data_IF_245857733401
#
_entry.id   IF_245857733401
#
_cell.length_a   1.000
_cell.length_b   1.000
_cell.length_c   1.000
_cell.angle_alpha   90.00
_cell.angle_beta   90.00
_cell.angle_gamma   90.00
#
_symmetry.space_group_name_H-M   'P 1'
#
loop_
_entity.id
_entity.type
_entity.pdbx_description
1 polymer ?
#
# COMPACT_ATOMS: atom_id res chain seq x y z
N UNK A 1 37.59 3.52 24.59
CA UNK A 1 36.95 2.16 25.22
C UNK A 1 35.15 2.00 25.57
N UNK A 2 34.55 1.49 24.71
CA UNK A 2 33.03 2.01 24.92
C UNK A 2 32.81 0.49 25.86
N UNK A 3 32.53 1.20 26.97
CA UNK A 3 32.06 0.05 28.35
C UNK A 3 31.14 -0.38 27.56
N UNK A 4 30.91 -1.66 28.03
CA UNK A 4 30.39 -3.19 27.61
C UNK A 4 28.78 -3.08 27.74
N UNK A 5 28.48 -1.80 29.34
CA UNK A 5 26.88 -1.70 29.38
C UNK A 5 26.68 -1.22 28.21
N UNK A 6 27.13 0.08 27.40
CA UNK A 6 26.57 0.74 26.39
C UNK A 6 26.45 -0.46 24.91
N UNK A 7 27.23 -1.21 24.83
CA UNK A 7 27.09 -2.57 23.89
C UNK A 7 25.97 -3.44 24.38
N UNK A 8 25.70 -3.62 25.45
CA UNK A 8 24.81 -4.53 25.75
C UNK A 8 23.61 -3.41 25.72
N UNK A 9 23.27 -2.30 25.85
CA UNK A 9 21.80 -1.65 25.47
C UNK A 9 21.73 -1.18 24.11
N UNK A 10 22.58 -1.03 23.54
CA UNK A 10 22.48 -1.02 21.99
C UNK A 10 21.79 -2.53 21.54
N UNK A 11 22.14 -3.50 21.61
CA UNK A 11 21.98 -5.16 21.54
C UNK A 11 20.44 -5.29 21.88
N UNK A 12 20.00 -4.90 23.10
CA UNK A 12 18.71 -4.60 23.24
C UNK A 12 17.28 -3.95 22.63
N UNK A 13 17.91 -2.82 22.24
CA UNK A 13 16.71 -1.90 21.62
C UNK A 13 16.50 -2.23 20.09
N UNK A 14 17.39 -3.27 19.46
CA UNK A 14 17.66 -3.64 18.19
C UNK A 14 16.18 -4.60 17.75
N UNK A 15 15.66 -5.35 19.27
CA UNK A 15 15.04 -6.10 18.59
C UNK A 15 13.47 -5.76 19.11
N UNK A 16 13.22 -4.70 19.51
CA UNK A 16 11.65 -4.25 19.70
C UNK A 16 11.33 -3.43 18.63
N UNK A 17 12.09 -3.68 17.66
CA UNK A 17 11.89 -2.51 16.59
C UNK A 17 11.39 -3.27 15.12
N UNK A 18 11.38 -4.80 15.40
CA UNK A 18 11.26 -5.87 14.36
C UNK A 18 9.97 -6.28 14.88
N UNK A 19 8.75 -5.71 15.29
CA UNK A 19 7.53 -6.64 15.08
C UNK A 19 6.35 -5.53 14.72
N UNK A 20 6.56 -5.06 13.95
CA UNK A 20 5.39 -4.46 12.23
C UNK A 20 5.20 -5.46 11.52
N UNK A 21 5.21 -6.62 11.32
CA UNK A 21 4.65 -7.58 10.12
C UNK A 21 3.09 -6.86 9.78
N UNK A 22 3.48 -6.43 8.23
CA UNK A 22 1.94 -6.46 7.87
C UNK A 22 1.66 -7.63 7.17
N UNK A 23 0.22 -8.17 6.91
CA UNK A 23 -0.16 -8.98 6.58
C UNK A 23 0.34 -9.59 5.16
N UNK A 24 0.94 -10.69 4.38
CA UNK A 24 1.63 -10.98 3.61
C UNK A 24 -0.48 -11.77 2.48
N UNK A 25 -1.29 -11.44 3.26
CA UNK A 25 -2.32 -12.02 2.39
C UNK A 25 -3.05 -11.13 2.30
N UNK A 26 -4.73 -11.02 2.14
CA UNK A 26 -6.15 -10.09 1.79
C UNK A 26 -6.05 -9.67 3.54
N UNK A 27 -6.52 -8.88 4.05
CA UNK A 27 -7.15 -7.90 5.19
C UNK A 27 -8.52 -8.62 5.17
N UNK A 28 -8.83 -8.92 4.38
CA UNK A 28 -10.66 -9.13 4.51
C UNK A 28 -10.63 -10.60 3.53
N UNK A 29 -11.90 -10.94 4.58
CA UNK A 29 -12.44 -12.51 4.70
C UNK A 29 -13.55 -12.65 3.24
N UNK A 30 -13.05 -12.95 2.27
CA UNK A 30 -14.70 -13.79 1.49
C UNK A 30 -15.16 -14.88 2.24
N UNK A 31 -16.44 -15.45 1.75
CA UNK A 31 -17.48 -16.24 1.93
C UNK A 31 -17.66 -17.08 0.59
N UNK A 32 -17.89 -18.12 1.01
CA UNK A 32 -18.17 -19.18 -0.38
C UNK A 32 -19.44 -18.84 -0.64
N UNK A 33 -19.93 -18.58 -1.85
CA UNK A 33 -21.11 -18.31 -2.85
C UNK A 33 -22.10 -19.42 -2.35
N UNK A 34 -23.16 -18.88 -2.99
CA UNK A 34 -24.27 -20.10 -2.82
C UNK A 34 -23.93 -21.03 -4.16
N UNK A 35 -23.94 -22.24 -3.77
CA UNK A 35 -24.09 -23.53 -4.39
C UNK A 35 -22.63 -23.50 -4.96
N UNK A 36 -21.16 -22.67 -4.00
CA UNK A 36 -20.21 -22.85 -3.89
C UNK A 36 -19.86 -24.37 -3.44
N UNK A 37 -19.27 -25.35 -3.54
CA UNK A 37 -18.35 -25.87 -2.70
C UNK A 37 -17.04 -25.49 -1.90
N UNK A 38 -16.98 -26.31 -0.51
CA UNK A 38 -16.06 -25.19 0.22
C UNK A 38 -14.33 -25.51 -0.74
N UNK A 39 -13.96 -26.62 -1.31
CA UNK A 39 -13.10 -27.06 -2.05
C UNK A 39 -13.23 -26.01 -3.45
N UNK A 40 -14.39 -25.80 -4.04
CA UNK A 40 -14.04 -24.51 -4.86
C UNK A 40 -13.40 -23.09 -4.13
N UNK A 41 -14.09 -22.67 -2.99
CA UNK A 41 -13.90 -21.65 -2.70
C UNK A 41 -12.67 -21.57 -2.11
N UNK A 42 -11.60 -22.54 -1.50
CA UNK A 42 -10.34 -22.75 -1.54
C UNK A 42 -9.50 -22.77 -3.04
N UNK A 43 -9.76 -23.43 -4.07
CA UNK A 43 -9.32 -22.93 -4.99
C UNK A 43 -9.27 -21.35 -5.54
N UNK A 44 -10.61 -21.21 -5.73
CA UNK A 44 -10.67 -19.98 -6.13
C UNK A 44 -9.58 -19.14 -4.90
N UNK A 45 -10.15 -18.67 -3.96
CA UNK A 45 -9.20 -17.81 -2.24
C UNK A 45 -7.64 -18.41 -3.12
N UNK A 46 -7.33 -19.14 -3.46
CA UNK A 46 -5.92 -19.27 -3.75
C UNK A 46 -4.96 -18.65 -5.10
N UNK A 47 -6.37 -18.59 -5.83
CA UNK A 47 -6.50 -18.02 -7.20
C UNK A 47 -6.38 -16.38 -7.15
N UNK A 48 -7.52 -16.41 -6.64
CA UNK A 48 -7.25 -14.43 -6.58
C UNK A 48 -6.49 -14.54 -5.32
N UNK A 49 -5.38 -14.88 -4.95
CA UNK A 49 -4.44 -14.60 -3.73
C UNK A 49 -3.52 -14.30 -4.94
N UNK A 50 -3.27 -15.41 -5.71
CA UNK A 50 -2.13 -15.06 -7.14
C UNK A 50 -2.80 -13.75 -7.93
N UNK A 51 -3.55 -13.93 -8.39
CA UNK A 51 -4.12 -12.76 -8.84
C UNK A 51 -3.59 -11.45 -8.38
N UNK A 52 -4.34 -11.00 -7.17
CA UNK A 52 -3.67 -9.87 -5.87
C UNK A 52 -2.61 -9.26 -6.48
N UNK A 53 -1.71 -10.39 -6.06
CA UNK A 53 -0.05 -10.57 -5.68
C UNK A 53 0.15 -10.04 -7.04
N UNK A 54 -0.07 -10.55 -8.07
CA UNK A 54 0.59 -9.93 -9.56
C UNK A 54 -0.26 -8.60 -9.55
N UNK A 55 -1.30 -8.13 -9.30
CA UNK A 55 -1.43 -6.63 -9.53
C UNK A 55 -0.98 -5.73 -8.76
N UNK A 56 -0.18 -6.22 -7.50
CA UNK A 56 0.71 -5.36 -6.83
C UNK A 56 2.27 -5.46 -7.00
N UNK A 57 2.43 -6.22 -8.11
CA UNK A 57 3.64 -6.15 -8.89
C UNK A 57 4.75 -7.11 -8.48
N UNK A 58 4.27 -8.27 -8.05
CA UNK A 58 4.85 -9.75 -7.15
C UNK A 58 5.30 -9.04 -5.65
N UNK A 59 5.12 -7.99 -5.14
CA UNK A 59 5.52 -7.56 -3.98
C UNK A 59 4.75 -7.67 -2.85
N UNK A 60 4.65 -8.22 -1.88
CA UNK A 60 3.57 -8.18 -0.54
C UNK A 60 3.88 -6.89 -0.30
N UNK A 61 2.84 -6.76 0.43
CA UNK A 61 2.12 -5.43 1.27
C UNK A 61 3.44 -4.79 2.19
N UNK A 62 4.14 -6.39 2.85
CA UNK A 62 5.04 -6.07 3.86
C UNK A 62 6.55 -6.03 3.38
N UNK A 63 6.92 -6.53 2.34
CA UNK A 63 7.98 -6.08 2.05
C UNK A 63 8.26 -4.92 0.78
N UNK A 64 7.18 -4.39 0.60
CA UNK A 64 7.02 -3.13 0.24
C UNK A 64 7.42 -1.94 1.38
N UNK A 65 6.73 -2.05 2.07
CA UNK A 65 7.25 -1.64 3.61
C UNK A 65 8.51 -1.65 3.88
N UNK A 66 9.09 -2.94 4.17
CA UNK A 66 10.46 -3.04 4.01
C UNK A 66 11.26 -2.83 3.12
N UNK A 67 11.38 -2.98 2.19
CA UNK A 67 12.40 -1.80 1.42
C UNK A 67 11.71 -0.27 1.27
N UNK A 68 10.81 0.13 1.39
CA UNK A 68 10.62 1.67 1.44
C UNK A 68 11.58 2.28 3.06
N UNK A 69 11.40 1.64 3.80
CA UNK A 69 12.15 1.72 5.53
C UNK A 69 13.59 1.64 5.14
N UNK A 70 13.91 0.33 4.42
CA UNK A 70 15.57 0.44 4.30
C UNK A 70 16.27 1.31 3.41
N UNK A 71 15.16 1.87 2.30
CA UNK A 71 15.61 2.67 1.52
C UNK A 71 15.92 4.16 2.16
N UNK A 72 14.83 4.57 2.90
CA UNK A 72 15.40 5.71 3.80
C UNK A 72 16.25 5.81 4.90
N UNK A 73 16.21 4.81 5.30
CA UNK A 73 17.69 4.70 6.33
C UNK A 73 18.67 4.70 5.32
N UNK A 74 19.18 4.33 4.12
CA UNK A 74 20.37 3.84 3.70
C UNK A 74 20.48 5.40 3.19
N UNK A 75 19.52 5.99 2.76
CA UNK A 75 20.19 7.73 2.13
C UNK A 75 20.19 8.65 3.36
N UNK A 76 19.68 8.43 4.52
CA UNK A 76 20.02 8.97 5.32
C UNK A 76 21.26 8.88 5.90
N UNK A 77 21.73 7.18 5.86
CA UNK A 77 23.33 6.83 6.43
C UNK A 77 24.01 7.83 5.22
N UNK A 78 23.96 7.49 4.20
CA UNK A 78 24.65 8.06 2.78
C UNK A 78 24.92 9.45 3.36
N UNK A 79 24.00 10.36 3.38
CA UNK A 79 23.62 11.88 3.58
C UNK A 79 25.10 12.03 4.86
N UNK A 80 24.18 11.64 5.74
CA UNK A 80 24.88 11.54 7.28
C UNK A 80 26.48 11.32 7.25
N UNK A 81 26.72 10.07 6.48
CA UNK A 81 27.93 10.08 6.48
C UNK A 81 28.58 11.36 5.57
N UNK A 82 28.67 11.73 4.31
CA UNK A 82 28.74 12.38 3.74
C UNK A 82 29.08 14.08 4.27
N UNK A 83 28.16 14.63 5.32
CA UNK A 83 28.14 15.63 5.69
C UNK A 83 29.20 15.20 7.22
N UNK A 84 29.00 14.42 7.66
CA UNK A 84 30.16 13.86 8.68
C UNK A 84 31.76 13.99 8.50
N UNK A 85 31.67 13.37 6.99
CA UNK A 85 32.95 13.16 6.25
C UNK A 85 34.21 14.78 6.50
N UNK A 86 32.77 15.63 5.51
CA UNK A 86 33.13 16.89 5.63
C UNK A 86 33.45 18.02 6.83
N UNK A 87 33.15 17.48 7.83
CA UNK A 87 33.41 18.35 8.92
C UNK A 87 34.58 17.43 9.99
N UNK A 88 34.27 16.09 9.86
CA UNK A 88 35.84 15.44 10.76
C UNK A 88 36.15 14.32 10.27
N UNK A 89 36.35 14.28 8.93
CA UNK A 89 36.73 13.45 7.97
C UNK A 89 36.33 11.82 8.65
N UNK A 90 36.98 10.57 8.67
CA UNK A 90 36.77 9.60 8.68
C UNK A 90 36.46 9.19 10.40
N UNK A 91 36.50 9.50 10.93
CA UNK A 91 35.72 9.52 12.51
C UNK A 91 34.41 10.66 12.57
N UNK A 92 33.97 11.64 11.94
CA UNK A 92 33.18 12.38 11.36
C UNK A 92 32.50 11.43 10.31
N UNK A 93 32.28 10.82 9.33
CA UNK A 93 31.71 9.79 8.80
C UNK A 93 30.98 9.01 9.31
N UNK A 94 31.46 8.40 10.54
CA UNK A 94 31.19 6.94 10.93
C UNK A 94 30.07 7.38 11.87
N UNK A 95 29.87 8.87 12.69
CA UNK A 95 29.01 9.50 13.62
C UNK A 95 28.36 9.89 13.25
N UNK A 96 28.08 10.47 11.55
CA UNK A 96 27.27 11.42 10.58
C UNK A 96 26.42 10.04 9.97
N UNK A 97 27.06 8.22 8.88
CA UNK A 97 26.30 7.75 9.08
C UNK A 97 25.47 7.11 10.32
N UNK A 98 25.91 6.76 11.47
CA UNK A 98 25.14 6.33 12.36
C UNK A 98 23.96 6.96 12.88
N UNK A 99 24.04 8.97 12.96
CA UNK A 99 22.95 9.51 13.09
C UNK A 99 21.98 9.64 12.28
N UNK A 100 23.02 9.50 11.06
CA UNK A 100 21.70 10.00 9.51
C UNK A 100 21.20 8.41 9.56
N UNK A 101 21.71 7.16 9.76
CA UNK A 101 20.84 5.90 9.86
C UNK A 101 19.63 6.14 10.19
N UNK A 102 19.79 6.32 11.99
CA UNK A 102 18.19 6.63 12.67
C UNK A 102 17.98 7.87 12.52
N UNK A 103 17.99 9.25 11.81
CA UNK A 103 17.33 10.25 11.27
C UNK A 103 16.30 9.26 10.36
N UNK A 104 16.99 8.72 9.52
CA UNK A 104 16.58 8.43 7.79
C UNK A 104 15.49 7.59 8.66
N UNK A 105 15.56 5.98 9.37
CA UNK A 105 14.90 5.35 9.76
C UNK A 105 13.83 5.34 10.53
N UNK A 106 13.83 6.64 10.89
CA UNK A 106 12.51 7.11 11.91
C UNK A 106 11.71 8.20 11.01
N UNK A 107 12.73 8.69 9.66
CA UNK A 107 11.41 9.22 8.49
C UNK A 107 11.19 8.47 7.84
N UNK A 108 11.67 7.28 7.85
CA UNK A 108 11.03 6.37 7.11
C UNK A 108 9.80 5.03 7.39
N UNK A 109 9.94 5.06 8.50
CA UNK A 109 8.84 4.25 8.78
C UNK A 109 7.55 5.12 9.03
N UNK A 110 7.21 6.40 8.48
CA UNK A 110 6.12 7.11 7.72
C UNK A 110 5.68 6.24 6.69
N UNK A 111 7.09 6.22 5.76
CA UNK A 111 7.05 5.91 4.38
C UNK A 111 6.48 4.85 4.16
N UNK A 112 7.30 3.47 4.94
CA UNK A 112 7.24 2.20 4.88
C UNK A 112 5.87 2.27 5.37
N UNK A 113 5.02 2.54 6.34
CA UNK A 113 3.76 2.06 7.01
C UNK A 113 2.53 2.84 5.56
N UNK A 114 2.91 3.95 4.84
CA UNK A 114 2.69 4.14 3.27
C UNK A 114 1.99 3.45 2.25
N UNK A 115 3.83 2.79 2.17
CA UNK A 115 3.94 2.09 1.36
C UNK A 115 3.28 0.64 1.20
N UNK A 116 3.11 0.17 2.71
CA UNK A 116 2.22 -1.01 2.88
C UNK A 116 0.97 -0.76 2.64
N UNK A 117 0.37 -0.03 3.26
CA UNK A 117 -0.74 0.48 3.69
C UNK A 117 -1.52 0.61 2.10
N UNK A 118 -1.01 1.01 0.89
CA UNK A 118 -1.41 1.51 -0.28
C UNK A 118 -1.31 0.13 -1.19
N UNK A 119 -0.15 -0.37 -1.09
CA UNK A 119 -0.08 -1.83 -1.24
C UNK A 119 -0.79 -2.81 -0.86
N UNK A 120 -0.94 -2.88 0.20
CA UNK A 120 -2.29 -3.52 0.91
C UNK A 120 -3.82 -3.33 0.47
N UNK A 121 -4.25 -2.16 0.31
CA UNK A 121 -5.42 -1.77 -0.58
C UNK A 121 -5.44 -2.22 -1.80
N UNK A 122 -4.34 -1.79 -2.80
CA UNK A 122 -4.49 -2.65 -4.04
C UNK A 122 -4.53 -4.35 -4.24
N UNK A 123 -3.75 -4.68 -3.08
CA UNK A 123 -4.07 -6.13 -2.79
C UNK A 123 -5.19 -6.80 -2.55
N UNK A 124 -6.21 -6.30 -1.98
CA UNK A 124 -7.20 -6.09 -1.36
C UNK A 124 -8.15 -5.94 -2.20
N UNK A 125 -8.18 -5.38 -2.98
CA UNK A 125 -9.29 -4.80 -4.23
C UNK A 125 -8.86 -5.65 -5.15
N UNK A 126 -7.87 -6.32 -5.53
CA UNK A 126 -7.24 -7.19 -6.45
C UNK A 126 -8.52 -8.41 -6.25
N UNK A 127 -8.02 -8.70 -4.71
CA UNK A 127 -8.54 -10.15 -4.40
C UNK A 127 -9.93 -10.37 -4.58
N UNK A 128 -10.87 -9.03 -3.88
CA UNK A 128 -12.29 -8.70 -3.90
C UNK A 128 -12.82 -8.79 -5.06
N UNK A 129 -12.22 -8.10 -6.24
CA UNK A 129 -12.77 -8.37 -7.54
C UNK A 129 -13.04 -9.69 -7.88
N UNK A 130 -11.69 -10.29 -8.20
CA UNK A 130 -11.31 -11.68 -8.28
C UNK A 130 -12.54 -12.85 -7.74
N UNK A 131 -12.33 -12.75 -6.25
CA UNK A 131 -13.45 -13.12 -5.83
C UNK A 131 -14.85 -13.52 -6.07
N UNK A 132 -15.15 -11.98 -6.27
CA UNK A 132 -16.66 -11.58 -6.54
C UNK A 132 -17.17 -11.92 -7.53
N UNK A 133 -15.74 -12.07 -9.15
CA UNK A 133 -15.97 -12.42 -10.77
C UNK A 133 -16.42 -13.88 -10.35
N UNK A 134 -15.84 -14.58 -9.13
CA UNK A 134 -15.88 -16.24 -9.03
C UNK A 134 -17.35 -16.32 -8.59
N UNK A 135 -18.53 -15.28 -8.17
CA UNK A 135 -19.47 -15.19 -7.73
C UNK A 135 -19.55 -15.80 -6.05
N UNK A 136 -18.53 -15.40 -5.30
CA UNK A 136 -18.05 -15.76 -3.80
C UNK A 136 -18.99 -14.10 -3.15
N UNK A 137 -18.99 -14.40 -1.82
CA UNK A 137 -19.62 -12.84 -0.89
C UNK A 137 -18.32 -12.59 -0.79
N UNK A 138 -18.44 -11.09 -0.98
CA UNK A 138 -17.10 -10.57 -0.63
C UNK A 138 -17.92 -8.80 0.44
N UNK A 139 -16.99 -8.90 0.99
CA UNK A 139 -17.32 -7.47 1.88
C UNK A 139 -17.54 -5.86 1.30
N UNK A 140 -18.66 -5.30 0.97
CA UNK A 140 -18.94 -4.49 0.33
C UNK A 140 -19.05 -3.20 1.69
N UNK A 141 -18.39 -2.39 2.02
CA UNK A 141 -18.76 -1.08 2.97
C UNK A 141 -19.33 -1.72 3.96
N UNK A 142 -18.51 -2.83 4.48
CA UNK A 142 -18.57 -3.86 6.09
C UNK A 142 -19.69 -4.42 5.80
N UNK A 143 -20.57 -4.91 4.49
CA UNK A 143 -21.72 -5.67 4.56
C UNK A 143 -21.29 -6.85 3.80
N UNK A 144 -21.54 -7.93 3.60
CA UNK A 144 -21.54 -9.30 2.57
C UNK A 144 -22.51 -8.89 1.69
N UNK A 145 -21.78 -9.20 0.33
CA UNK A 145 -23.06 -9.05 -0.88
C UNK A 145 -23.45 -10.47 -0.81
N UNK A 146 -24.64 -10.76 -0.41
CA UNK A 146 -25.40 -12.42 -1.35
C UNK A 146 -25.04 -12.12 -2.77
N UNK A 147 -24.48 -13.01 -3.23
CA UNK A 147 -24.88 -13.26 -5.21
C UNK A 147 -26.15 -13.84 -5.78
N UNK A 148 -26.80 -13.55 -4.90
CA UNK A 148 -28.22 -13.48 -5.70
C UNK A 148 -28.83 -11.73 -6.06
N UNK A 149 -29.26 -11.82 -7.74
CA UNK A 149 -29.57 -10.51 -7.71
C UNK A 149 -31.05 -10.43 -7.13
N UNK A 150 -31.13 -10.00 -6.06
CA UNK A 150 -32.36 -9.58 -5.21
C UNK A 150 -32.95 -8.15 -5.71
N UNK A 151 -33.64 -8.76 -6.51
CA UNK A 151 -35.19 -7.56 -6.01
C UNK A 151 -34.67 -6.68 -5.27
N UNK A 152 -34.94 -5.39 -6.44
CA UNK A 152 -34.53 -3.93 -5.06
C UNK A 152 -35.76 -3.48 -4.65
N UNK A 153 -35.47 -3.08 -3.07
CA UNK A 153 -36.25 -2.75 -1.99
C UNK A 153 -35.06 -2.50 -0.79
N UNK A 154 -33.91 -3.08 -1.18
CA UNK A 154 -32.95 -2.33 0.33
C UNK A 154 -32.62 -0.77 -0.69
N UNK A 155 -33.47 0.43 -0.06
CA UNK A 155 -32.40 1.42 0.00
C UNK A 155 -30.82 1.76 0.07
N UNK A 156 -30.22 0.75 -0.24
CA UNK A 156 -28.54 1.35 -0.07
C UNK A 156 -28.79 2.87 -0.17
N UNK A 157 -27.79 3.53 1.06
CA UNK A 157 -27.83 5.07 1.38
C UNK A 157 -26.42 4.79 -0.02
N UNK A 158 -27.30 5.77 -1.43
CA UNK A 158 -26.29 6.04 -2.46
C UNK A 158 -25.00 6.29 -1.95
N UNK A 159 -23.41 6.05 -2.36
CA UNK A 159 -22.94 6.50 -1.88
C UNK A 159 -22.60 8.20 -1.95
N UNK A 160 -22.32 9.07 -1.22
CA UNK A 160 -22.05 10.05 -1.27
C UNK A 160 -22.02 10.79 -2.62
N UNK A 161 -22.51 11.90 -3.44
CA UNK A 161 -22.27 11.83 -4.98
C UNK A 161 -20.79 12.53 -4.22
N UNK A 162 -20.07 11.99 -5.25
CA UNK A 162 -18.46 12.75 -5.56
C UNK A 162 -18.66 14.20 -5.11
N UNK A 163 -17.65 15.02 -4.75
CA UNK A 163 -17.59 16.63 -4.49
C UNK A 163 -17.95 17.14 -5.61
N UNK A 164 -18.87 17.80 -5.80
CA UNK A 164 -19.55 18.43 -7.40
C UNK A 164 -18.03 19.36 -7.59
N UNK A 165 -17.20 19.28 -8.47
CA UNK A 165 -16.23 19.99 -8.76
C UNK A 165 -17.21 21.75 -8.91
N UNK A 166 -17.17 22.60 -8.08
CA UNK A 166 -17.50 23.67 -8.09
C UNK A 166 -17.47 24.35 -9.40
N UNK A 167 -18.48 24.58 -10.34
CA UNK A 167 -18.94 24.46 -11.52
C UNK A 167 -17.39 25.65 -12.10
N UNK A 168 -16.48 25.38 -12.64
CA UNK A 168 -16.43 26.13 -13.64
C UNK A 168 -17.29 26.29 -14.26
N UNK A 169 -17.23 28.01 -14.55
CA UNK A 169 -18.08 28.57 -15.80
C UNK A 169 -17.92 27.55 -17.18
N UNK A 170 -19.10 27.23 -17.89
CA UNK A 170 -18.73 25.81 -19.09
C UNK A 170 -17.54 27.01 -20.13
N UNK A 171 -16.99 26.45 -20.47
CA UNK A 171 -15.84 27.14 -21.55
C UNK A 171 -16.63 27.47 -22.67
N UNK A 172 -16.22 28.34 -22.88
CA UNK A 172 -17.11 29.59 -23.91
C UNK A 172 -17.00 29.04 -25.58
N UNK A 173 -18.24 28.81 -26.36
CA UNK A 173 -18.56 28.05 -27.08
C UNK A 173 -17.84 28.23 -28.29
N UNK A 174 -17.33 27.66 -29.08
CA UNK A 174 -15.73 27.74 -30.35
C UNK A 174 -16.45 28.67 -31.21
N UNK A 175 -15.61 29.46 -31.74
CA UNK A 175 -15.91 30.56 -32.70
C UNK A 175 -16.76 29.87 -33.94
N UNK A 176 -17.64 30.57 -34.14
CA UNK A 176 -18.84 29.89 -35.69
C UNK A 176 -17.80 30.22 -36.83
N UNK A 177 -17.44 29.45 -37.67
CA UNK A 177 -16.67 29.49 -38.80
C UNK A 177 -14.94 28.51 -38.97
N UNK A 178 -14.76 27.76 -38.08
CA UNK A 178 -13.81 27.02 -38.08
C UNK A 178 -14.37 25.29 -38.71
N UNK A 179 -13.70 25.04 -39.69
CA UNK A 179 -13.97 23.35 -39.90
C UNK A 179 -13.50 22.32 -38.55
N UNK A 180 -14.26 21.22 -38.95
CA UNK A 180 -13.72 20.25 -37.33
C UNK A 180 -11.89 19.95 -37.95
N UNK A 181 -11.22 19.68 -37.26
CA UNK A 181 -10.00 18.70 -37.87
C UNK A 181 -10.21 17.62 -38.23
N UNK A 182 -9.78 17.45 -39.35
CA UNK A 182 -9.32 15.65 -39.58
C UNK A 182 -9.19 14.64 -39.11
N UNK A 183 -9.78 13.42 -39.57
CA UNK A 183 -9.68 12.31 -38.39
C UNK A 183 -8.06 11.56 -37.83
N UNK A 184 -7.73 11.27 -37.01
CA UNK A 184 -5.74 10.70 -37.31
C UNK A 184 -6.16 9.12 -38.03
N UNK A 185 -4.72 9.16 -38.81
CA UNK A 185 -4.76 8.41 -39.71
C UNK A 185 -3.80 7.44 -38.78
#
# INVERSE_FOLDING_TARGET
MLGTSKLSALLVLVPLAACTSMPTGPSMMALPGSGRSFDQFRYDDYTCRQFAYEQVGGTTPNQASITSGAGSAAVGAGLGAAAGAALGGGQGAAIGAGTGLLAGGLAGTNTARASGYISQQRYDMGYVQCMYAKGHRVPVYGQFTNGSPTNGNNRLMAPPPPPQRSSLPPPPPPPKGLPPPPPPQ
#
